data_IF_340705623371
#
_entry.id   IF_340705623371
#
_cell.length_a   1.000
_cell.length_b   1.000
_cell.length_c   1.000
_cell.angle_alpha   90.00
_cell.angle_beta   90.00
_cell.angle_gamma   90.00
#
_symmetry.space_group_name_H-M   'P 1'
#
loop_
_entity.id
_entity.type
_entity.pdbx_description
1 polymer ?
#
# COMPACT_ATOMS: atom_id res chain seq x y z
N UNK A 1 -25.58 -15.36 -17.98
CA UNK A 1 -24.63 -14.77 -18.48
C UNK A 1 -25.69 -13.27 -19.00
N UNK A 2 -25.70 -12.24 -17.83
CA UNK A 2 -26.41 -11.03 -17.57
C UNK A 2 -25.63 -10.88 -18.99
N UNK A 3 -26.27 -9.66 -19.26
CA UNK A 3 -26.31 -8.74 -20.41
C UNK A 3 -25.25 -7.67 -20.26
N UNK A 4 -24.07 -7.69 -20.77
CA UNK A 4 -23.03 -6.50 -20.28
C UNK A 4 -23.31 -5.23 -20.93
N UNK A 5 -23.34 -4.33 -20.18
CA UNK A 5 -23.82 -2.70 -20.59
C UNK A 5 -23.23 -2.24 -22.02
N UNK A 6 -23.52 -1.70 -22.57
CA UNK A 6 -23.02 -1.53 -23.85
C UNK A 6 -22.25 -0.18 -23.85
N UNK A 7 -22.15 0.65 -22.63
CA UNK A 7 -20.94 1.59 -22.18
C UNK A 7 -20.68 1.25 -20.98
N UNK A 8 -19.58 1.34 -21.09
CA UNK A 8 -18.74 1.35 -19.78
C UNK A 8 -18.82 2.88 -19.17
N UNK A 9 -18.98 2.01 -17.66
CA UNK A 9 -19.33 3.18 -16.44
C UNK A 9 -18.67 3.07 -15.69
N UNK A 10 -17.16 3.45 -15.53
CA UNK A 10 -16.41 2.55 -14.37
C UNK A 10 -17.05 2.87 -13.02
N UNK A 11 -17.23 3.91 -12.16
CA UNK A 11 -17.85 3.77 -11.33
C UNK A 11 -18.69 2.86 -10.75
N UNK A 12 -19.73 2.31 -11.74
CA UNK A 12 -20.45 1.67 -11.55
C UNK A 12 -19.96 -0.19 -11.86
N UNK A 13 -19.08 -0.32 -12.72
CA UNK A 13 -18.06 -0.90 -13.15
C UNK A 13 -17.30 -1.77 -12.11
N UNK A 14 -16.29 -0.76 -11.39
CA UNK A 14 -15.55 -1.02 -10.53
C UNK A 14 -16.33 -1.36 -9.36
N UNK A 15 -17.28 -0.72 -8.89
CA UNK A 15 -17.58 -1.23 -7.89
C UNK A 15 -18.30 -2.49 -7.56
N UNK A 16 -19.12 -2.62 -8.90
CA UNK A 16 -19.91 -4.32 -8.48
C UNK A 16 -18.75 -5.26 -9.07
N UNK A 17 -17.50 -5.21 -9.69
CA UNK A 17 -16.11 -5.82 -9.37
C UNK A 17 -15.47 -5.98 -8.13
N UNK A 18 -15.21 -4.95 -7.02
CA UNK A 18 -15.19 -5.00 -5.79
C UNK A 18 -15.77 -5.83 -4.93
N UNK A 19 -17.29 -5.26 -4.99
CA UNK A 19 -17.99 -6.33 -3.80
C UNK A 19 -17.88 -7.80 -4.69
N UNK A 20 -18.00 -8.19 -5.48
CA UNK A 20 -17.71 -9.21 -6.12
C UNK A 20 -16.88 -10.32 -5.15
N UNK A 21 -15.85 -9.45 -5.42
CA UNK A 21 -14.02 -9.65 -4.97
C UNK A 21 -14.29 -10.21 -3.66
N UNK A 22 -15.05 -9.30 -2.70
CA UNK A 22 -15.16 -9.43 -1.36
C UNK A 22 -16.40 -10.25 -1.26
N UNK A 23 -17.52 -10.65 -1.88
CA UNK A 23 -18.14 -11.32 -1.75
C UNK A 23 -17.73 -12.81 -1.68
N UNK A 24 -17.26 -13.40 -2.83
CA UNK A 24 -16.42 -14.50 -3.15
C UNK A 24 -15.10 -14.45 -2.22
N UNK A 25 -14.23 -13.63 -1.60
CA UNK A 25 -13.59 -13.62 -0.47
C UNK A 25 -11.88 -14.09 -2.55
N UNK A 26 -12.02 -13.63 -3.06
CA UNK A 26 -11.59 -13.77 -3.97
C UNK A 26 -9.82 -13.99 -3.89
N UNK A 27 -9.10 -12.79 -3.00
CA UNK A 27 -8.26 -13.14 -2.81
C UNK A 27 -7.35 -13.90 -1.97
N UNK A 28 -8.04 -14.43 -1.01
CA UNK A 28 -7.45 -15.75 0.11
C UNK A 28 -8.15 -17.02 -1.22
N UNK A 29 -9.26 -17.12 -1.53
CA UNK A 29 -9.19 -18.05 -2.73
C UNK A 29 -8.50 -18.34 -3.29
N UNK A 30 -7.65 -17.19 -4.11
CA UNK A 30 -6.54 -17.83 -4.88
C UNK A 30 -5.50 -17.75 -4.35
N UNK A 31 -5.15 -17.59 -3.03
CA UNK A 31 -3.85 -18.05 -1.63
C UNK A 31 -4.12 -19.76 -1.60
N UNK A 32 -5.45 -19.71 -1.61
CA UNK A 32 -5.61 -21.41 -1.06
C UNK A 32 -5.68 -22.12 -2.54
N UNK A 33 -6.23 -21.84 -3.34
CA UNK A 33 -5.63 -23.03 -4.72
C UNK A 33 -4.52 -23.11 -5.16
N UNK A 34 -3.30 -22.01 -4.76
CA UNK A 34 -2.25 -22.19 -5.18
C UNK A 34 -1.34 -22.42 -4.20
N UNK A 35 -1.59 -22.91 -2.99
CA UNK A 35 -0.72 -23.39 -1.66
C UNK A 35 0.01 -24.09 -2.08
N UNK A 36 0.52 -25.39 -2.50
CA UNK A 36 0.74 -26.20 -3.30
C UNK A 36 1.91 -25.90 -4.22
N UNK A 37 1.11 -24.84 -5.04
CA UNK A 37 1.82 -24.74 -6.15
C UNK A 37 3.88 -24.04 -6.17
N UNK A 38 4.52 -23.85 -7.00
CA UNK A 38 5.93 -23.48 -6.77
C UNK A 38 5.88 -21.55 -6.56
N UNK A 39 6.88 -21.76 -5.30
CA UNK A 39 6.64 -20.34 -4.86
C UNK A 39 7.39 -19.55 -5.59
N UNK A 40 6.42 -18.19 -5.45
CA UNK A 40 6.98 -16.72 -6.30
C UNK A 40 7.06 -16.11 -5.30
N UNK A 41 8.41 -15.20 -4.69
CA UNK A 41 8.54 -14.91 -3.82
C UNK A 41 8.60 -13.12 -4.42
N UNK A 42 8.03 -12.27 -4.38
CA UNK A 42 7.61 -10.72 -4.87
C UNK A 42 7.92 -10.09 -3.80
N UNK A 43 9.12 -8.83 -3.81
CA UNK A 43 9.42 -8.04 -2.76
C UNK A 43 8.62 -6.50 -3.35
N UNK A 44 8.13 -5.48 -2.61
CA UNK A 44 7.84 -4.46 -2.96
C UNK A 44 8.55 -3.29 -2.76
N UNK A 45 8.97 -2.61 -3.73
CA UNK A 45 9.80 -1.39 -3.98
C UNK A 45 8.84 -0.56 -2.83
N UNK A 46 9.23 -0.12 -1.63
CA UNK A 46 8.31 0.35 -0.34
C UNK A 46 8.27 2.25 -1.07
N UNK A 47 7.18 2.74 -1.07
CA UNK A 47 6.64 4.16 -1.55
C UNK A 47 7.22 4.87 -0.17
N UNK A 48 7.11 6.24 -0.18
CA UNK A 48 7.10 7.09 0.97
C UNK A 48 6.43 6.93 1.11
N UNK A 49 5.32 6.81 2.84
CA UNK A 49 4.54 7.75 3.29
C UNK A 49 4.48 8.82 3.81
N UNK A 50 4.79 9.98 2.79
CA UNK A 50 4.81 11.29 2.76
C UNK A 50 4.04 12.20 2.70
N UNK A 51 2.64 11.59 1.53
CA UNK A 51 1.29 12.16 1.40
C UNK A 51 0.73 10.73 0.21
N UNK A 52 -0.49 11.58 -0.58
CA UNK A 52 -1.20 10.79 -1.14
C UNK A 52 -0.37 10.56 -2.27
N UNK A 53 -1.29 9.30 -2.79
CA UNK A 53 -0.78 8.74 -3.88
C UNK A 53 -1.30 9.22 -5.13
N UNK A 54 0.02 9.30 -5.91
CA UNK A 54 0.14 10.36 -7.03
C UNK A 54 0.48 9.78 -8.11
N UNK A 55 -0.28 9.91 -9.58
CA UNK A 55 -0.38 8.65 -10.41
C UNK A 55 0.99 7.79 -10.89
N UNK A 56 2.36 8.36 -10.37
CA UNK A 56 3.45 7.76 -10.48
C UNK A 56 3.67 6.24 -9.49
N UNK A 57 2.90 6.60 -8.36
CA UNK A 57 2.88 5.71 -7.46
C UNK A 57 1.55 4.35 -7.61
N UNK A 58 0.43 5.31 -8.08
CA UNK A 58 -0.58 3.91 -8.73
C UNK A 58 0.06 3.54 -10.21
N UNK A 59 0.60 4.16 -11.02
CA UNK A 59 0.84 3.41 -12.18
C UNK A 59 2.38 2.12 -11.79
N UNK A 60 3.25 2.65 -10.76
CA UNK A 60 4.28 1.49 -10.13
C UNK A 60 2.97 0.16 -9.75
N UNK A 61 2.32 0.50 -8.80
CA UNK A 61 1.77 -0.84 -8.39
C UNK A 61 0.62 -1.31 -9.19
N UNK A 62 0.03 -0.90 -9.60
CA UNK A 62 -0.29 -1.34 -11.34
C UNK A 62 0.34 -2.59 -11.83
N UNK A 63 1.69 -2.15 -12.78
CA UNK A 63 2.40 -2.65 -13.11
C UNK A 63 2.43 -4.07 -11.67
N UNK A 64 3.30 -4.24 -11.16
CA UNK A 64 3.89 -5.04 -9.79
C UNK A 64 2.61 -5.92 -9.72
N UNK A 65 1.03 -5.55 -9.58
CA UNK A 65 -0.05 -6.47 -9.60
C UNK A 65 -0.09 -6.74 -11.08
N UNK A 66 0.11 -6.39 -11.58
CA UNK A 66 0.03 -7.41 -13.35
C UNK A 66 0.69 -8.68 -13.34
N UNK A 67 1.87 -8.26 -12.76
CA UNK A 67 2.83 -9.29 -12.49
C UNK A 67 2.64 -10.63 -11.70
N UNK A 68 2.22 -10.03 -9.90
CA UNK A 68 1.72 -10.98 -9.51
C UNK A 68 1.17 -11.35 -9.91
N UNK A 69 -0.09 -10.86 -10.34
CA UNK A 69 -2.18 -11.46 -11.15
C UNK A 69 -1.62 -12.59 -11.92
N UNK A 70 -0.40 -12.39 -12.81
CA UNK A 70 -0.19 -13.24 -14.14
C UNK A 70 0.62 -14.47 -12.95
N UNK A 71 1.57 -14.22 -12.44
CA UNK A 71 2.32 -15.54 -11.50
C UNK A 71 1.27 -16.21 -11.00
N UNK A 72 0.00 -15.63 -10.04
CA UNK A 72 -0.77 -17.01 -9.63
C UNK A 72 -1.99 -17.19 -11.06
N UNK A 73 -2.09 -16.37 -11.94
CA UNK A 73 -2.39 -17.57 -12.76
C UNK A 73 -1.94 -18.33 -13.85
N UNK A 74 -0.37 -18.27 -13.82
CA UNK A 74 0.50 -19.16 -14.26
C UNK A 74 0.86 -20.44 -13.21
N UNK A 75 0.04 -20.48 -12.03
CA UNK A 75 0.26 -21.28 -11.03
C UNK A 75 1.26 -21.36 -10.41
N UNK A 76 0.99 -20.18 -9.42
CA UNK A 76 2.53 -19.97 -8.59
C UNK A 76 1.82 -19.68 -6.92
N UNK A 77 2.61 -20.42 -6.09
CA UNK A 77 1.90 -19.72 -5.00
C UNK A 77 3.24 -18.25 -4.84
N UNK A 78 2.19 -17.28 -4.53
CA UNK A 78 3.35 -15.71 -4.90
C UNK A 78 2.75 -15.47 -3.16
N UNK A 79 3.93 -14.89 -2.85
CA UNK A 79 4.00 -13.98 -1.61
C UNK A 79 4.36 -12.43 -1.86
N UNK A 80 3.25 -11.23 -1.70
CA UNK A 80 2.66 -10.29 -1.49
C UNK A 80 2.88 -9.62 -0.53
N UNK A 81 4.06 -9.40 0.01
CA UNK A 81 3.76 -8.38 1.35
C UNK A 81 3.96 -6.96 0.39
N UNK A 82 2.71 -5.81 0.97
CA UNK A 82 3.01 -4.58 0.43
C UNK A 82 4.38 -3.99 1.44
N UNK A 83 4.53 -2.78 0.97
CA UNK A 83 6.00 -2.48 1.81
C UNK A 83 5.75 -1.02 1.37
N UNK A 84 6.77 -0.68 3.11
CA UNK A 84 6.32 1.29 3.46
C UNK A 84 8.01 1.60 3.48
N UNK A 85 8.39 3.22 3.21
CA UNK A 85 9.44 3.41 3.42
C UNK A 85 8.87 4.64 4.30
N UNK A 86 8.84 4.58 6.09
CA UNK A 86 7.86 5.66 6.69
C UNK A 86 8.83 6.01 7.79
N UNK A 87 10.49 6.14 7.36
CA UNK A 87 11.07 6.83 8.03
C UNK A 87 12.18 7.93 7.22
N UNK A 88 12.93 9.09 7.77
CA UNK A 88 14.08 9.74 7.33
C UNK A 88 13.63 11.20 6.72
N UNK A 89 14.43 11.65 5.94
CA UNK A 89 14.08 12.97 5.66
C UNK A 89 12.81 13.69 5.19
N UNK A 90 12.50 12.62 4.54
CA UNK A 90 10.89 12.98 3.38
C UNK A 90 9.96 12.93 4.51
N UNK A 91 9.57 12.12 5.58
CA UNK A 91 8.71 12.25 6.56
C UNK A 91 9.31 13.39 7.73
N UNK A 92 10.23 13.74 7.42
CA UNK A 92 10.59 15.14 8.84
C UNK A 92 10.03 16.10 8.44
N UNK A 93 10.88 16.24 6.91
CA UNK A 93 10.83 17.45 6.42
C UNK A 93 9.07 17.85 5.99
N UNK A 94 8.08 16.95 5.61
CA UNK A 94 6.38 17.42 5.64
C UNK A 94 5.86 17.06 7.06
N UNK A 95 6.45 17.19 8.34
CA UNK A 95 6.39 17.28 9.58
C UNK A 95 6.60 18.62 10.52
N UNK A 96 7.72 18.94 9.64
CA UNK A 96 8.46 20.40 10.04
C UNK A 96 7.24 21.39 9.71
N UNK A 97 6.99 21.12 7.96
CA UNK A 97 6.43 21.55 7.22
C UNK A 97 4.74 22.08 7.99
N UNK A 98 4.21 20.88 8.01
CA UNK A 98 2.94 20.64 9.06
C UNK A 98 2.75 21.48 10.16
N UNK A 99 3.93 21.23 11.05
CA UNK A 99 3.97 22.20 12.32
C UNK A 99 4.98 23.22 12.26
N UNK A 100 4.99 23.84 11.33
CA UNK A 100 5.03 25.63 10.64
C UNK A 100 7.09 25.29 11.28
N UNK A 101 7.44 24.52 11.62
CA UNK A 101 9.09 25.02 12.04
C UNK A 101 9.76 25.78 10.91
N UNK A 102 10.40 26.24 11.10
CA UNK A 102 11.53 27.09 10.50
C UNK A 102 13.08 26.53 10.61
N UNK A 103 13.49 26.18 11.99
CA UNK A 103 14.43 25.94 12.06
C UNK A 103 14.77 24.84 12.83
N UNK A 104 15.81 24.23 13.06
CA UNK A 104 16.16 22.85 13.84
C UNK A 104 15.73 23.12 15.27
N UNK A 105 15.67 24.38 15.84
CA UNK A 105 15.62 25.00 16.55
C UNK A 105 14.19 24.98 17.70
N UNK A 106 13.88 24.77 16.36
CA UNK A 106 11.90 24.36 17.16
C UNK A 106 11.86 23.39 17.07
N UNK A 107 12.42 22.76 16.86
CA UNK A 107 12.45 21.12 17.00
C UNK A 107 13.05 20.76 18.46
N UNK A 108 14.24 21.14 18.65
CA UNK A 108 14.79 21.35 19.97
C UNK A 108 13.61 21.93 21.09
N UNK A 109 13.07 22.79 20.46
CA UNK A 109 12.08 23.83 21.89
C UNK A 109 10.83 22.42 21.96
N UNK A 110 10.35 21.84 20.80
CA UNK A 110 9.46 20.86 20.70
C UNK A 110 9.57 19.90 21.40
N UNK A 111 10.80 19.13 21.76
CA UNK A 111 11.14 18.02 22.23
C UNK A 111 11.32 17.20 21.14
N UNK A 112 12.44 16.76 20.95
CA UNK A 112 12.79 15.50 19.84
C UNK A 112 12.18 14.31 19.60
N UNK A 113 11.69 13.79 21.18
CA UNK A 113 10.79 12.49 21.46
C UNK A 113 9.07 12.89 20.84
N UNK A 114 8.91 13.78 21.39
CA UNK A 114 7.31 14.67 20.30
C UNK A 114 7.52 14.58 19.11
N UNK A 115 8.28 15.36 18.76
CA UNK A 115 8.90 15.35 16.95
C UNK A 115 9.07 13.51 16.60
N UNK A 116 9.31 12.86 16.59
CA UNK A 116 9.53 11.66 16.29
C UNK A 116 8.13 10.70 16.49
N UNK A 117 7.46 10.72 17.26
CA UNK A 117 6.29 10.27 17.43
C UNK A 117 5.28 11.25 16.80
N UNK A 118 5.23 12.47 16.48
CA UNK A 118 4.71 13.13 15.18
C UNK A 118 5.07 12.61 13.47
N UNK A 119 6.18 12.30 13.76
CA UNK A 119 6.59 11.89 12.64
C UNK A 119 6.43 10.12 12.05
N UNK A 120 6.14 9.35 13.44
CA UNK A 120 5.36 8.41 13.45
C UNK A 120 3.92 8.01 12.86
N UNK A 121 3.30 9.38 13.88
CA UNK A 121 2.01 9.41 13.74
C UNK A 121 1.50 9.63 11.92
N UNK A 122 2.58 10.35 11.62
CA UNK A 122 1.87 10.99 10.10
C UNK A 122 2.35 9.85 8.70
N UNK A 123 3.51 9.51 9.32
CA UNK A 123 3.78 8.25 8.44
C UNK A 123 2.65 7.02 8.69
N UNK A 124 2.19 6.81 9.30
CA UNK A 124 1.19 5.37 9.73
C UNK A 124 0.15 6.50 8.85
N UNK A 125 -0.79 7.14 9.59
CA UNK A 125 -1.98 7.94 8.65
C UNK A 125 -1.81 8.07 7.45
N UNK A 126 -0.41 8.20 6.86
CA UNK A 126 -0.61 8.64 5.12
C UNK A 126 -0.51 6.83 4.74
N UNK A 127 0.21 5.60 5.16
CA UNK A 127 0.45 4.29 5.09
C UNK A 127 -1.34 4.25 4.60
N UNK A 128 -2.35 4.45 5.77
CA UNK A 128 -3.68 3.93 5.70
C UNK A 128 -4.76 4.25 4.53
N UNK A 129 -4.22 5.48 4.42
CA UNK A 129 -4.60 6.38 3.08
C UNK A 129 -3.86 5.84 2.01
N UNK A 130 -2.88 5.38 1.92
CA UNK A 130 -1.93 4.66 0.55
C UNK A 130 -2.82 2.99 0.40
N UNK A 131 -3.05 2.67 1.35
CA UNK A 131 -3.68 1.33 1.30
C UNK A 131 -5.08 1.08 0.66
N UNK A 132 -5.93 2.52 1.10
CA UNK A 132 -7.18 2.54 0.49
C UNK A 132 -7.23 3.03 -0.73
N UNK A 133 -6.25 3.71 -0.87
CA UNK A 133 -5.66 4.65 -2.50
C UNK A 133 -6.07 2.77 -3.55
N UNK A 134 -4.85 2.54 -3.11
CA UNK A 134 -4.03 1.24 -3.68
C UNK A 134 -5.16 0.36 -3.90
N UNK A 135 -6.30 0.20 -2.84
CA UNK A 135 -7.16 -1.06 -3.27
C UNK A 135 -8.24 -0.24 -4.07
N UNK A 136 -8.18 0.64 -3.90
CA UNK A 136 -9.65 1.43 -4.85
C UNK A 136 -8.90 1.32 -6.05
N UNK A 137 -8.04 1.19 -6.32
CA UNK A 137 -7.68 0.75 -7.76
C UNK A 137 -7.39 -0.89 -8.08
N UNK A 138 -8.05 -1.55 -7.50
CA UNK A 138 -8.20 -2.61 -7.28
C UNK A 138 -6.28 -3.70 -7.27
N UNK A 139 -5.66 -2.98 -6.77
CA UNK A 139 -4.31 -3.60 -6.52
C UNK A 139 -5.01 -4.64 -4.88
N UNK A 140 -3.88 -5.90 -5.60
CA UNK A 140 -4.43 -7.35 -4.99
C UNK A 140 -2.36 -7.57 -3.89
N UNK A 141 -2.43 -7.76 -3.15
CA UNK A 141 -1.90 -7.34 -1.84
C UNK A 141 -1.60 -8.41 -0.84
N UNK A 142 -0.82 -8.74 0.49
CA UNK A 142 -1.47 -8.73 1.36
C UNK A 142 -1.28 -7.58 2.52
N UNK A 143 -2.43 -7.02 2.59
CA UNK A 143 -2.19 -5.99 3.52
C UNK A 143 -1.89 -6.21 5.13
N UNK A 144 -2.73 -7.37 4.87
CA UNK A 144 -3.16 -7.43 6.47
C UNK A 144 -1.81 -7.54 7.21
N UNK A 145 -0.28 -8.00 6.26
CA UNK A 145 0.90 -8.55 6.63
C UNK A 145 2.12 -7.62 5.68
N UNK A 146 1.74 -6.12 5.62
CA UNK A 146 2.47 -5.17 5.27
C UNK A 146 4.13 -5.40 5.97
N UNK A 147 5.50 -4.82 5.48
CA UNK A 147 6.80 -4.60 5.66
C UNK A 147 6.72 -3.13 6.19
N UNK A 148 6.86 -2.75 7.19
CA UNK A 148 7.27 -1.36 7.71
C UNK A 148 8.56 -0.94 7.90
N UNK A 149 9.08 -0.16 7.22
CA UNK A 149 10.76 0.51 7.08
C UNK A 149 10.54 0.61 9.18
N UNK A 150 9.95 1.41 9.54
CA UNK A 150 9.61 1.74 10.83
C UNK A 150 9.34 0.81 12.06
N UNK A 151 8.90 -0.39 11.82
CA UNK A 151 8.86 -1.65 12.52
C UNK A 151 10.04 -2.03 13.20
N UNK A 152 10.06 -2.74 14.61
CA UNK A 152 11.40 -2.96 15.12
C UNK A 152 11.63 -4.37 14.87
N UNK A 153 10.83 -5.03 14.06
CA UNK A 153 11.22 -6.48 13.44
C UNK A 153 12.02 -6.10 11.81
N UNK A 154 12.29 -4.61 11.50
CA UNK A 154 12.97 -4.25 10.11
C UNK A 154 14.03 -3.85 10.79
N UNK A 155 13.97 -3.07 11.84
CA UNK A 155 15.21 -2.70 12.19
C UNK A 155 16.30 -3.42 12.73
N UNK A 156 16.15 -4.22 13.00
CA UNK A 156 16.50 -5.53 14.13
C UNK A 156 17.93 -6.39 12.68
#
# INVERSE_FOLDING_TARGET
>A
MDEVDDQYTPEDVESAVEMYWDDADAYEATKEAHADDPAFFFVDGPPYTSGQMHLGTAWNKTLKDAVIRHKRMTGHRVTDRPGYDMHGLPIEVKVEEELGFESKRDIEEYGMESFIDECKRFAEENREAMDEDFQSIGVWMDWDDPYETISPEYME
#
